data_IF_760293164160
#
_entry.id   IF_760293164160
#
_cell.length_a   1.000
_cell.length_b   1.000
_cell.length_c   1.000
_cell.angle_alpha   90.00
_cell.angle_beta   90.00
_cell.angle_gamma   90.00
#
_symmetry.space_group_name_H-M   'P 1'
#
loop_
_entity.id
_entity.type
_entity.pdbx_description
1 polymer ?
#
# COMPACT_ATOMS: atom_id res chain seq x y z
N UNK A 1 -8.10 -3.66 -17.71
CA UNK A 1 -7.68 -3.60 -16.15
C UNK A 1 -7.22 -2.31 -15.37
N UNK A 2 -7.30 -1.90 -14.25
CA UNK A 2 -6.78 -0.69 -13.76
C UNK A 2 -5.10 -0.20 -14.62
N UNK A 3 -4.58 -1.76 -14.51
CA UNK A 3 -3.33 -1.50 -15.48
C UNK A 3 -3.30 -1.24 -16.79
N UNK A 4 -4.72 -1.30 -17.65
CA UNK A 4 -4.30 -1.08 -18.96
C UNK A 4 -5.39 0.27 -19.09
N UNK A 5 -5.68 1.42 -17.97
CA UNK A 5 -6.42 2.31 -17.52
C UNK A 5 -4.98 3.18 -17.84
N UNK A 6 -4.67 3.12 -16.29
CA UNK A 6 -3.50 3.69 -16.62
C UNK A 6 -2.23 4.06 -17.30
N UNK A 7 -2.03 3.07 -18.31
CA UNK A 7 -1.14 3.05 -19.95
C UNK A 7 -2.13 3.96 -20.83
N UNK A 8 -3.44 3.55 -20.94
CA UNK A 8 -4.46 4.28 -21.79
C UNK A 8 -4.14 5.67 -21.59
N UNK A 9 -4.59 6.22 -20.20
CA UNK A 9 -4.78 7.68 -19.57
C UNK A 9 -3.30 8.28 -20.14
N UNK A 10 -2.45 7.47 -19.79
CA UNK A 10 -0.91 7.76 -19.90
C UNK A 10 -0.37 8.62 -21.43
N UNK A 11 -1.02 7.57 -22.06
CA UNK A 11 -0.94 6.93 -23.74
C UNK A 11 -1.41 8.92 -24.34
N UNK A 12 -3.48 8.85 -23.74
CA UNK A 12 -3.81 9.71 -24.30
C UNK A 12 -3.03 11.14 -24.01
N UNK A 13 -2.89 11.58 -22.36
CA UNK A 13 -2.05 12.28 -22.12
C UNK A 13 -0.94 12.92 -22.94
N UNK A 14 -0.17 11.66 -22.70
CA UNK A 14 1.13 12.30 -23.65
C UNK A 14 1.14 12.25 -25.59
N UNK A 15 0.01 12.01 -26.10
CA UNK A 15 0.09 11.88 -27.21
C UNK A 15 0.89 10.80 -27.89
N UNK A 16 1.38 9.71 -27.07
CA UNK A 16 2.07 8.68 -27.34
C UNK A 16 1.73 7.25 -27.75
N UNK A 17 1.69 6.63 -28.89
CA UNK A 17 0.98 5.84 -28.87
C UNK A 17 1.50 4.08 -28.41
N UNK A 18 0.37 3.87 -27.98
CA UNK A 18 1.20 2.56 -26.91
C UNK A 18 0.84 1.17 -28.03
N UNK A 19 1.90 0.09 -27.90
CA UNK A 19 2.01 -0.90 -28.39
C UNK A 19 1.88 -2.04 -27.67
N UNK A 20 1.39 -3.13 -27.84
CA UNK A 20 0.85 -4.43 -27.47
C UNK A 20 0.89 -4.15 -25.52
N UNK A 21 -0.43 -3.92 -25.28
CA UNK A 21 -0.68 -3.29 -23.96
C UNK A 21 -0.96 -4.86 -23.40
N UNK A 22 -1.64 -6.19 -24.12
CA UNK A 22 -2.08 -7.51 -23.43
C UNK A 22 -0.54 -8.11 -22.72
N UNK A 23 0.30 -7.50 -23.61
CA UNK A 23 1.86 -8.40 -23.18
C UNK A 23 2.23 -7.83 -22.17
N UNK A 24 2.19 -6.38 -22.03
CA UNK A 24 2.69 -5.63 -20.93
C UNK A 24 1.76 -5.81 -19.89
N UNK A 25 0.49 -5.54 -19.85
CA UNK A 25 0.00 -6.48 -18.33
C UNK A 25 -0.10 -7.67 -17.86
N UNK A 26 -0.04 -8.69 -18.81
CA UNK A 26 0.38 -10.03 -19.04
C UNK A 26 1.89 -9.74 -17.83
N UNK A 27 3.03 -9.31 -18.44
CA UNK A 27 4.18 -8.88 -17.47
C UNK A 27 4.65 -8.62 -16.28
N UNK A 28 2.75 -7.59 -16.20
CA UNK A 28 3.42 -6.56 -14.65
C UNK A 28 2.53 -7.79 -13.48
N UNK A 29 1.37 -8.00 -14.87
CA UNK A 29 0.84 -9.07 -13.68
C UNK A 29 1.53 -10.67 -12.95
N UNK A 30 1.95 -11.48 -14.17
CA UNK A 30 3.35 -12.45 -13.55
C UNK A 30 4.57 -11.93 -12.32
N UNK A 31 5.35 -10.33 -12.78
CA UNK A 31 5.94 -9.96 -11.99
C UNK A 31 5.90 -9.96 -10.58
N UNK A 32 4.86 -8.99 -10.75
CA UNK A 32 4.21 -8.38 -9.00
C UNK A 32 2.98 -9.42 -8.59
N UNK A 33 2.36 -10.01 -9.07
CA UNK A 33 1.29 -11.17 -8.44
C UNK A 33 1.86 -12.41 -8.14
N UNK A 34 2.44 -13.11 -9.49
CA UNK A 34 3.20 -14.84 -9.59
C UNK A 34 3.83 -14.35 -9.06
N UNK A 35 5.50 -13.94 -9.13
CA UNK A 35 6.94 -14.04 -8.81
C UNK A 35 6.56 -12.86 -7.16
N UNK A 36 5.78 -12.24 -6.81
CA UNK A 36 5.65 -11.45 -5.59
C UNK A 36 6.76 -9.98 -5.84
N UNK A 37 7.47 -9.73 -6.57
CA UNK A 37 8.23 -8.90 -6.45
C UNK A 37 7.34 -7.24 -6.18
N UNK A 38 8.48 -6.18 -5.81
CA UNK A 38 7.89 -5.30 -5.18
C UNK A 38 6.57 -4.15 -6.19
N UNK A 39 6.01 -3.66 -6.77
CA UNK A 39 5.25 -2.90 -7.47
C UNK A 39 6.26 -1.94 -7.86
N UNK A 40 7.24 -1.26 -7.41
CA UNK A 40 8.05 -0.24 -7.38
C UNK A 40 9.11 -0.83 -8.20
N UNK A 41 9.52 -1.85 -8.41
CA UNK A 41 10.69 -2.47 -9.43
C UNK A 41 10.05 -2.26 -10.40
N UNK A 42 10.90 -1.88 -11.26
CA UNK A 42 10.56 -1.97 -13.05
C UNK A 42 11.55 -2.90 -13.55
N UNK A 43 11.52 -3.63 -14.33
CA UNK A 43 12.80 -4.63 -15.05
C UNK A 43 12.45 -4.26 -17.00
N UNK A 44 12.87 -4.84 -17.59
CA UNK A 44 12.91 -4.60 -18.56
C UNK A 44 11.99 -5.31 -19.68
N UNK A 45 10.92 -6.19 -18.64
CA UNK A 45 9.64 -6.99 -19.39
C UNK A 45 8.92 -5.54 -19.09
N UNK A 46 8.80 -4.49 -17.84
CA UNK A 46 7.60 -4.03 -17.43
C UNK A 46 7.90 -2.55 -17.87
N UNK A 47 8.81 -2.41 -19.01
CA UNK A 47 9.06 -0.81 -19.32
C UNK A 47 7.77 -0.22 -20.10
N UNK A 48 7.62 1.00 -20.50
CA UNK A 48 6.64 1.20 -20.81
C UNK A 48 5.97 0.77 -21.94
N UNK A 49 4.82 0.43 -22.66
CA UNK A 49 4.27 -0.35 -24.07
C UNK A 49 4.35 0.70 -24.50
N UNK A 50 5.45 1.39 -24.76
CA UNK A 50 5.34 2.57 -25.90
C UNK A 50 6.04 1.68 -27.73
N UNK A 51 5.53 2.65 -28.43
CA UNK A 51 6.38 2.24 -29.79
C UNK A 51 8.34 2.49 -29.92
N UNK A 52 8.21 3.31 -29.15
CA UNK A 52 9.82 4.58 -29.53
C UNK A 52 10.22 3.45 -28.02
N UNK A 53 11.42 2.97 -28.24
CA UNK A 53 12.34 2.79 -27.33
C UNK A 53 13.08 4.16 -25.85
N UNK A 54 12.83 5.41 -26.90
CA UNK A 54 13.24 5.81 -25.90
C UNK A 54 12.25 6.48 -24.86
N UNK A 55 10.79 6.39 -25.12
CA UNK A 55 9.47 6.55 -24.55
C UNK A 55 9.34 5.98 -23.46
N UNK A 56 9.84 4.05 -23.85
CA UNK A 56 9.83 3.20 -22.64
C UNK A 56 10.37 3.09 -21.66
N UNK A 57 11.67 3.80 -21.17
CA UNK A 57 12.14 3.94 -20.52
C UNK A 57 12.04 5.27 -19.77
N UNK A 58 12.09 6.23 -20.71
CA UNK A 58 11.90 7.95 -19.89
C UNK A 58 10.24 7.40 -19.41
N UNK A 59 9.19 7.01 -19.79
CA UNK A 59 8.02 7.29 -18.87
C UNK A 59 7.52 5.58 -18.19
N UNK A 60 8.66 4.45 -18.01
CA UNK A 60 8.05 3.29 -17.34
C UNK A 60 7.77 3.58 -15.72
N UNK A 61 8.83 4.76 -15.06
CA UNK A 61 8.12 5.01 -13.42
C UNK A 61 7.17 5.89 -13.22
N UNK A 62 6.70 6.90 -14.46
CA UNK A 62 5.16 7.42 -14.31
C UNK A 62 4.42 6.28 -14.71
N UNK A 63 4.12 5.53 -15.67
CA UNK A 63 3.41 4.33 -15.48
C UNK A 63 3.57 3.59 -14.98
N UNK A 64 4.79 2.95 -13.83
CA UNK A 64 4.04 2.15 -12.42
C UNK A 64 3.58 3.03 -11.81
N UNK A 65 3.69 4.39 -11.75
CA UNK A 65 3.43 5.17 -10.68
C UNK A 65 1.71 5.67 -10.89
N UNK A 66 1.07 5.45 -11.62
CA UNK A 66 -0.04 5.66 -11.99
C UNK A 66 -0.74 4.27 -11.89
N UNK A 67 -0.31 3.22 -12.50
CA UNK A 67 -0.87 1.93 -11.96
C UNK A 67 -0.73 1.92 -10.62
N UNK A 68 0.08 1.81 -9.50
CA UNK A 68 0.05 1.57 -7.87
C UNK A 68 -0.68 2.81 -7.23
N UNK A 69 -0.60 3.85 -7.67
CA UNK A 69 -1.54 5.18 -7.59
C UNK A 69 -2.98 4.62 -7.41
N UNK A 70 -3.49 3.70 -8.99
CA UNK A 70 -4.70 3.21 -8.80
C UNK A 70 -5.02 2.09 -8.06
N UNK A 71 -4.63 1.57 -8.16
CA UNK A 71 -4.29 -0.01 -7.22
C UNK A 71 -4.70 0.65 -5.74
N UNK A 72 -3.72 1.71 -5.07
CA UNK A 72 -4.24 1.91 -3.70
C UNK A 72 -5.03 2.88 -3.49
N UNK A 73 -5.51 3.16 -4.57
CA UNK A 73 -6.94 4.42 -4.19
C UNK A 73 -7.93 3.50 -4.42
N UNK A 74 -8.09 2.29 -5.56
CA UNK A 74 -9.14 0.69 -5.83
C UNK A 74 -9.49 0.25 -4.29
N UNK A 75 -8.15 0.21 -3.64
CA UNK A 75 -7.73 -0.48 -2.18
C UNK A 75 -8.47 0.34 -1.14
N UNK A 76 -8.37 1.66 -1.08
CA UNK A 76 -8.89 2.44 -0.01
C UNK A 76 -9.75 2.33 -0.17
N UNK A 77 -10.85 2.48 -0.84
CA UNK A 77 -12.18 3.14 -1.51
C UNK A 77 -12.93 1.71 -1.20
N UNK A 78 -12.56 0.50 -1.61
CA UNK A 78 -13.25 -0.65 -0.51
C UNK A 78 -12.65 -0.84 0.49
N UNK A 79 -11.93 -0.50 1.73
CA UNK A 79 -11.41 -0.41 2.77
C UNK A 79 -12.56 0.48 3.43
N UNK A 80 -12.98 1.97 2.86
CA UNK A 80 -13.80 2.60 3.38
C UNK A 80 -15.42 1.91 3.82
N UNK A 81 -15.66 1.17 2.22
CA UNK A 81 -16.90 0.65 2.19
C UNK A 81 -16.80 -0.69 3.31
N UNK A 82 -15.99 -1.30 3.28
CA UNK A 82 -16.21 -2.40 4.38
C UNK A 82 -16.20 -2.09 5.82
N UNK A 83 -15.62 -0.45 6.10
CA UNK A 83 -15.81 -0.34 7.81
C UNK A 83 -17.19 0.37 7.44
N UNK A 84 -17.97 0.78 6.95
CA UNK A 84 -19.43 1.22 6.46
C UNK A 84 -20.49 0.02 6.38
N UNK A 85 -20.11 -1.27 7.16
CA UNK A 85 -20.41 -2.65 7.43
C UNK A 85 -20.91 -2.46 9.19
N UNK A 86 -22.16 -2.59 8.68
CA UNK A 86 -23.33 -1.78 10.71
C UNK A 86 -22.83 -3.18 11.44
N UNK A 87 -22.10 -4.45 10.69
CA UNK A 87 -22.29 -5.07 11.66
C UNK A 87 -20.84 -5.38 12.41
N UNK A 88 -19.83 -4.09 12.50
CA UNK A 88 -18.66 -4.02 13.26
C UNK A 88 -19.04 -3.55 14.30
N UNK A 89 -19.13 -4.10 15.54
CA UNK A 89 -19.86 -3.36 17.11
C UNK A 89 -18.82 -2.33 17.38
N UNK A 90 -19.59 -0.92 17.50
CA UNK A 90 -18.11 -0.17 18.28
C UNK A 90 -17.15 -0.58 19.20
N UNK A 91 -16.40 -0.59 19.52
CA UNK A 91 -15.46 -1.15 20.61
C UNK A 91 -15.66 -0.90 21.76
N UNK A 92 -16.21 -2.22 22.70
CA UNK A 92 -16.48 -1.34 24.21
C UNK A 92 -15.33 -0.90 24.78
N UNK A 93 -16.05 0.54 25.28
CA UNK A 93 -15.58 1.44 26.54
C UNK A 93 -14.31 0.83 26.98
N UNK A 94 -13.23 1.32 26.66
CA UNK A 94 -12.18 1.11 27.57
C UNK A 94 -12.07 1.61 29.03
N UNK A 95 -12.50 0.83 29.22
CA UNK A 95 -12.70 1.56 31.42
C UNK A 95 -11.02 1.77 31.55
N UNK A 96 -10.93 3.21 32.13
CA UNK A 96 -9.36 3.31 32.79
C UNK A 96 -9.08 2.44 33.51
N UNK A 97 -7.96 1.79 33.99
CA UNK A 97 -7.33 1.11 35.09
C UNK A 97 -7.72 1.93 36.45
N UNK A 98 -8.22 1.26 37.32
CA UNK A 98 -8.54 2.21 38.81
C UNK A 98 -6.99 1.78 39.66
N UNK A 99 -6.63 2.56 40.05
CA UNK A 99 -5.34 3.07 41.00
C UNK A 99 -6.09 1.98 41.90
N UNK A 100 -5.73 1.19 42.72
CA UNK A 100 -5.38 0.84 43.89
C UNK A 100 -4.96 1.43 45.10
N UNK A 101 -5.37 1.72 45.71
CA UNK A 101 -4.42 2.90 46.74
C UNK A 101 -3.30 1.98 47.25
N UNK A 102 -1.98 2.24 47.12
CA UNK A 102 -1.05 1.26 47.59
C UNK A 102 -1.36 1.55 49.75
N UNK A 103 -0.65 -0.19 50.20
CA UNK A 103 -1.08 -0.09 51.34
C UNK A 103 -0.02 1.19 51.99
N UNK A 104 0.28 1.78 53.28
CA UNK A 104 0.94 2.33 53.47
C UNK A 104 2.29 1.22 54.06
N UNK A 105 3.73 1.71 53.88
CA UNK A 105 4.55 0.89 53.95
C UNK A 105 4.83 0.99 55.74
N UNK A 106 5.02 -0.80 56.01
CA UNK A 106 5.41 -0.67 57.71
C UNK A 106 6.56 -0.14 57.78
N UNK A 107 7.02 1.19 59.18
CA UNK A 107 8.33 1.45 59.35
C UNK A 107 9.48 0.73 59.54
N UNK A 108 9.21 -0.63 59.74
CA UNK A 108 10.35 -1.50 60.32
C UNK A 108 11.44 -1.66 59.31
N UNK A 109 10.93 -1.40 58.14
CA UNK A 109 12.20 -1.64 56.84
C UNK A 109 13.18 -0.86 56.51
N UNK A 110 13.10 0.21 58.07
CA UNK A 110 14.17 1.33 57.72
C UNK A 110 15.10 1.28 58.81
N UNK A 111 14.77 -0.08 59.74
CA UNK A 111 16.58 0.06 60.52
C UNK A 111 17.03 -0.76 60.12
N UNK A 112 17.16 -1.37 59.24
CA UNK A 112 17.96 -2.32 59.13
C UNK A 112 19.48 -2.05 57.93
N UNK A 113 20.04 -0.48 58.08
CA UNK A 113 21.12 -0.38 57.25
C UNK A 113 21.73 1.00 58.08
N UNK A 114 22.15 0.40 59.04
CA UNK A 114 23.85 1.23 59.74
C UNK A 114 24.04 0.73 61.26
N UNK A 115 24.88 -0.80 60.92
CA UNK A 115 26.15 -1.09 61.86
C UNK A 115 26.65 -2.19 60.91
#
# INVERSE_FOLDING_TARGET
TLITQAVQETSCTLEIPHFRLDNFTQAFTNLHTVKKMPLRLITDETLAPFEQNKNKRKYAALIHHNIITAIYKKLWITSQITQYNPIFQPSPLLRPPAMMKTNPLNPTFLNNKIH
#
